data_IF_856255422545
#
_entry.id   IF_856255422545
#
_cell.length_a   1.000
_cell.length_b   1.000
_cell.length_c   1.000
_cell.angle_alpha   90.00
_cell.angle_beta   90.00
_cell.angle_gamma   90.00
#
_symmetry.space_group_name_H-M   'P 1'
#
loop_
_entity.id
_entity.type
_entity.pdbx_description
1 polymer ?
#
# COMPACT_ATOMS: atom_id res chain seq x y z
N UNK A 1 42.74 -53.01 -19.06
CA UNK A 1 42.38 -52.16 -17.78
C UNK A 1 41.83 -51.11 -17.46
N UNK A 2 41.43 -50.00 -17.34
CA UNK A 2 41.54 -49.08 -17.15
C UNK A 2 41.34 -48.66 -15.36
N UNK A 3 42.84 -47.46 -15.03
CA UNK A 3 42.14 -46.79 -13.86
C UNK A 3 42.57 -45.55 -14.07
N UNK A 4 41.54 -44.58 -14.87
CA UNK A 4 41.87 -43.05 -14.73
C UNK A 4 42.73 -42.21 -13.36
N UNK A 5 43.17 -41.25 -13.15
CA UNK A 5 43.32 -40.71 -12.13
C UNK A 5 42.02 -39.72 -12.54
N UNK A 6 41.12 -39.22 -11.47
CA UNK A 6 40.42 -38.20 -11.26
C UNK A 6 41.20 -36.99 -10.72
N UNK A 7 41.67 -36.23 -11.53
CA UNK A 7 41.73 -34.45 -11.55
C UNK A 7 40.62 -34.09 -10.78
N UNK A 8 40.41 -34.05 -9.02
CA UNK A 8 39.56 -32.99 -8.86
C UNK A 8 39.87 -31.50 -9.09
N UNK A 9 38.95 -31.35 -10.09
CA UNK A 9 38.27 -29.67 -10.44
C UNK A 9 38.15 -29.11 -8.90
N UNK A 10 38.82 -28.42 -7.65
CA UNK A 10 38.30 -27.60 -7.02
C UNK A 10 37.43 -26.53 -7.68
N UNK A 11 36.06 -26.06 -7.86
CA UNK A 11 36.29 -24.73 -8.30
C UNK A 11 36.30 -23.95 -7.10
N UNK A 12 37.23 -23.21 -6.70
CA UNK A 12 37.48 -21.91 -6.15
C UNK A 12 36.44 -20.78 -6.73
N UNK A 13 35.27 -20.83 -5.85
CA UNK A 13 34.30 -19.82 -6.70
C UNK A 13 34.63 -18.40 -5.94
N UNK A 14 35.79 -17.53 -6.31
CA UNK A 14 36.28 -16.36 -5.92
C UNK A 14 35.11 -15.30 -5.65
N UNK A 15 35.09 -14.78 -4.50
CA UNK A 15 34.13 -13.70 -3.97
C UNK A 15 34.07 -12.70 -5.10
N UNK A 16 33.07 -12.75 -5.96
CA UNK A 16 32.52 -11.55 -6.74
C UNK A 16 32.14 -10.73 -5.81
N UNK A 17 33.33 -9.80 -5.45
CA UNK A 17 32.74 -8.28 -5.09
C UNK A 17 32.42 -7.33 -6.01
N UNK A 18 31.36 -7.63 -6.73
CA UNK A 18 30.26 -7.30 -7.23
C UNK A 18 29.53 -6.42 -6.43
N UNK A 19 29.72 -4.94 -6.29
CA UNK A 19 28.61 -4.23 -5.61
C UNK A 19 27.31 -4.42 -6.61
N UNK A 20 26.44 -5.84 -5.66
CA UNK A 20 25.31 -5.80 -6.31
C UNK A 20 24.21 -4.45 -6.28
N UNK A 21 23.87 -4.47 -7.11
CA UNK A 21 22.91 -3.30 -7.74
C UNK A 21 21.84 -4.10 -7.09
N UNK A 22 20.59 -3.47 -6.39
CA UNK A 22 19.65 -4.25 -6.28
C UNK A 22 18.87 -4.86 -6.92
N UNK A 23 17.89 -5.80 -7.31
CA UNK A 23 17.02 -5.65 -8.15
C UNK A 23 15.68 -4.78 -8.09
N UNK A 24 15.17 -4.85 -9.39
CA UNK A 24 14.26 -3.71 -9.73
C UNK A 24 13.10 -3.53 -8.18
N UNK A 25 12.85 -4.66 -8.05
CA UNK A 25 11.95 -5.91 -7.02
C UNK A 25 12.18 -4.77 -5.27
N UNK A 26 13.37 -5.49 -5.70
CA UNK A 26 14.70 -5.09 -4.36
C UNK A 26 14.48 -3.62 -4.16
N UNK A 27 14.81 -3.09 -4.95
CA UNK A 27 14.52 -1.24 -4.86
C UNK A 27 13.29 -1.07 -4.34
N UNK A 28 12.27 -1.67 -4.87
CA UNK A 28 10.77 -1.25 -4.62
C UNK A 28 10.31 -1.77 -3.27
N UNK A 29 10.71 -2.75 -3.11
CA UNK A 29 10.82 -3.44 -1.55
C UNK A 29 11.38 -2.09 -0.04
N UNK A 30 12.55 -1.95 -0.88
CA UNK A 30 13.30 -0.56 0.36
C UNK A 30 12.11 0.53 0.21
N UNK A 31 11.83 0.81 -1.18
CA UNK A 31 11.06 2.11 -0.34
C UNK A 31 9.67 1.84 -0.23
N UNK A 32 8.75 0.47 -0.47
CA UNK A 32 7.91 0.69 0.58
C UNK A 32 8.03 0.10 2.00
N UNK A 33 9.23 -0.37 2.13
CA UNK A 33 9.74 -0.45 3.85
C UNK A 33 9.98 1.08 4.61
N UNK A 34 10.28 1.81 3.78
CA UNK A 34 10.61 3.33 4.04
C UNK A 34 9.22 3.95 3.94
N UNK A 35 8.29 3.83 3.37
CA UNK A 35 6.93 4.18 3.55
C UNK A 35 6.68 3.72 5.06
N UNK A 36 6.49 2.59 5.12
CA UNK A 36 6.30 1.20 6.28
C UNK A 36 6.64 2.30 7.62
N UNK A 37 8.08 2.66 7.51
CA UNK A 37 8.45 3.22 8.80
C UNK A 37 8.46 4.68 9.16
N UNK A 38 8.30 5.32 8.10
CA UNK A 38 7.54 6.79 7.99
C UNK A 38 6.00 7.03 8.65
N UNK A 39 5.59 6.00 8.48
CA UNK A 39 4.17 5.92 9.14
C UNK A 39 4.05 5.68 10.25
N UNK A 40 4.78 4.58 10.86
CA UNK A 40 5.07 4.21 12.17
C UNK A 40 5.22 5.43 12.92
N UNK A 41 6.52 6.12 12.32
CA UNK A 41 7.27 7.62 12.48
C UNK A 41 5.84 8.06 13.14
N UNK A 42 5.06 8.23 11.74
CA UNK A 42 4.10 9.73 11.67
C UNK A 42 3.05 9.86 12.61
N UNK A 43 2.42 7.95 12.89
CA UNK A 43 1.11 7.61 13.68
C UNK A 43 2.06 7.69 15.52
N UNK A 44 2.82 7.87 15.33
CA UNK A 44 3.60 7.45 16.82
C UNK A 44 2.96 6.23 17.68
N UNK A 45 3.88 5.11 16.37
CA UNK A 45 3.65 3.70 17.22
C UNK A 45 4.50 3.35 18.18
N UNK A 46 4.73 4.20 19.48
CA UNK A 46 5.55 3.53 20.70
C UNK A 46 5.10 2.28 20.95
N UNK A 47 5.97 1.53 21.83
CA UNK A 47 5.37 0.15 22.60
C UNK A 47 3.76 0.61 23.72
N UNK A 48 3.16 0.01 23.16
CA UNK A 48 1.35 -0.17 23.67
C UNK A 48 0.74 0.53 22.69
N UNK A 49 0.71 1.08 21.34
CA UNK A 49 -0.15 1.35 20.18
C UNK A 49 -1.39 0.36 20.47
N UNK A 50 -2.20 0.36 20.29
CA UNK A 50 -3.89 -0.54 20.45
C UNK A 50 -4.32 0.03 19.07
N UNK A 51 -4.68 -0.78 17.98
CA UNK A 51 -5.35 -0.23 16.71
C UNK A 51 -7.14 -0.22 17.58
N UNK A 52 -7.30 0.60 17.32
CA UNK A 52 -9.44 1.09 17.20
C UNK A 52 -9.70 1.28 16.33
N UNK A 53 -11.08 1.55 16.45
CA UNK A 53 -11.66 1.71 15.52
C UNK A 53 -11.84 3.04 15.40
N UNK A 54 -12.06 3.38 14.03
CA UNK A 54 -12.31 5.29 13.77
C UNK A 54 -12.66 5.83 12.92
N UNK A 55 -13.57 6.97 13.09
CA UNK A 55 -14.88 7.93 12.55
C UNK A 55 -14.36 8.57 11.15
N UNK A 56 -15.17 8.97 10.57
CA UNK A 56 -14.77 9.59 9.36
C UNK A 56 -14.00 11.02 9.12
N UNK A 57 -14.25 11.59 10.49
CA UNK A 57 -12.86 12.87 10.84
C UNK A 57 -11.43 11.87 10.42
N UNK A 58 -11.13 10.94 11.32
CA UNK A 58 -10.09 10.67 11.74
C UNK A 58 -9.34 9.87 10.15
N UNK A 59 -10.28 9.60 9.57
CA UNK A 59 -9.91 8.74 8.18
C UNK A 59 -9.16 10.06 7.47
N UNK A 60 -10.11 11.35 7.04
CA UNK A 60 -9.98 12.67 6.44
C UNK A 60 -8.42 12.94 6.80
N UNK A 61 -8.29 13.04 8.52
CA UNK A 61 -6.69 13.98 8.93
C UNK A 61 -5.60 12.67 8.71
N UNK A 62 -6.08 11.47 8.66
CA UNK A 62 -4.82 10.21 8.33
C UNK A 62 -4.57 10.26 7.16
N UNK A 63 -5.60 10.68 5.97
CA UNK A 63 -5.34 10.20 4.31
C UNK A 63 -4.32 11.84 3.92
N UNK A 64 -4.91 12.56 4.65
CA UNK A 64 -4.12 14.12 4.27
C UNK A 64 -2.38 13.96 4.99
N UNK A 65 -2.24 13.42 5.97
CA UNK A 65 -1.19 12.77 6.48
C UNK A 65 -0.69 11.87 5.79
N UNK A 66 -0.66 10.54 5.38
CA UNK A 66 -0.76 9.46 4.43
C UNK A 66 -0.27 10.03 3.02
N UNK A 67 -0.85 10.65 2.61
CA UNK A 67 -0.78 11.53 0.85
C UNK A 67 0.77 11.78 0.99
N UNK A 68 0.95 12.48 1.78
CA UNK A 68 2.20 13.56 1.98
C UNK A 68 2.93 12.26 2.49
N UNK A 69 3.34 11.29 2.99
CA UNK A 69 4.25 10.04 3.21
C UNK A 69 4.47 9.29 2.18
N UNK A 70 3.09 8.82 1.31
CA UNK A 70 3.71 8.40 -0.02
C UNK A 70 4.29 9.15 -0.78
N UNK A 71 3.96 10.42 -0.98
CA UNK A 71 4.82 11.14 -2.00
C UNK A 71 6.45 11.69 -1.63
N UNK A 72 6.51 11.11 -0.52
CA UNK A 72 8.14 11.76 -0.04
C UNK A 72 8.42 10.06 -0.11
N UNK A 73 7.93 9.01 0.52
CA UNK A 73 8.72 8.12 0.90
C UNK A 73 8.50 6.90 -0.54
N UNK A 74 7.80 6.68 -1.15
CA UNK A 74 7.20 6.04 -2.26
C UNK A 74 7.52 6.26 -3.38
N UNK A 75 6.90 6.89 -4.11
CA UNK A 75 6.81 8.10 -5.37
C UNK A 75 8.00 8.11 -5.91
N UNK A 76 8.66 8.44 -5.59
CA UNK A 76 10.15 8.84 -5.49
C UNK A 76 10.61 7.49 -6.80
N UNK A 77 10.90 6.29 -6.12
CA UNK A 77 10.92 4.81 -6.52
C UNK A 77 10.78 4.85 -8.37
N UNK A 78 9.35 5.76 -8.01
CA UNK A 78 8.82 5.27 -10.16
C UNK A 78 9.47 6.47 -10.70
N UNK A 79 9.65 7.88 -10.23
CA UNK A 79 9.90 9.21 -10.65
C UNK A 79 11.63 9.23 -11.19
N UNK A 80 12.41 7.84 -10.21
CA UNK A 80 13.77 7.24 -10.70
C UNK A 80 13.89 6.68 -12.29
N UNK A 81 13.03 5.59 -12.11
CA UNK A 81 12.49 4.82 -12.83
C UNK A 81 11.88 4.98 -14.07
N UNK A 82 11.56 6.27 -13.90
CA UNK A 82 10.97 6.97 -15.37
C UNK A 82 11.58 8.19 -15.63
N UNK A 83 12.52 8.57 -15.77
CA UNK A 83 13.25 9.53 -16.49
C UNK A 83 13.36 10.47 -17.35
N UNK A 84 12.26 9.76 -18.49
CA UNK A 84 11.71 10.69 -19.47
C UNK A 84 10.76 10.87 -20.35
N UNK A 85 10.36 11.44 -18.64
CA UNK A 85 8.64 11.31 -19.02
C UNK A 85 8.87 12.90 -18.37
N UNK A 86 7.84 13.78 -19.33
CA UNK A 86 8.05 15.40 -18.85
C UNK A 86 7.47 15.59 -17.64
N UNK A 87 7.54 16.76 -16.92
CA UNK A 87 7.04 17.10 -15.60
C UNK A 87 5.52 16.96 -15.56
N UNK A 88 4.95 18.28 -16.51
CA UNK A 88 3.81 17.69 -16.73
C UNK A 88 2.77 16.23 -16.55
N UNK A 89 3.48 15.13 -16.91
CA UNK A 89 2.88 14.31 -17.49
C UNK A 89 3.49 13.35 -16.13
N UNK A 90 4.12 13.63 -15.81
CA UNK A 90 4.65 12.81 -14.16
C UNK A 90 3.84 13.41 -13.31
N UNK A 91 3.48 14.65 -13.19
CA UNK A 91 2.45 14.99 -12.11
C UNK A 91 0.98 14.24 -12.11
N UNK A 92 0.56 14.32 -13.57
CA UNK A 92 -0.43 13.31 -13.76
C UNK A 92 -0.94 11.98 -13.21
N UNK A 93 0.08 11.19 -14.06
CA UNK A 93 0.40 9.90 -13.26
C UNK A 93 0.58 9.74 -12.17
N UNK A 94 1.71 10.28 -11.75
CA UNK A 94 1.44 10.68 -9.47
C UNK A 94 0.04 11.07 -9.34
N UNK A 95 -0.37 11.47 -9.74
CA UNK A 95 -1.97 11.89 -9.29
C UNK A 95 -3.28 10.79 -9.26
N UNK A 96 -3.14 10.16 -10.96
CA UNK A 96 -4.05 9.44 -10.92
C UNK A 96 -3.69 7.63 -10.21
N UNK A 97 -2.32 7.49 -10.47
CA UNK A 97 -1.65 6.70 -9.75
C UNK A 97 -2.15 6.13 -7.63
N UNK A 98 -2.28 7.58 -7.03
CA UNK A 98 -2.03 7.81 -5.90
C UNK A 98 -3.33 7.50 -5.50
N UNK A 99 -4.69 7.98 -6.01
CA UNK A 99 -5.62 7.29 -5.72
C UNK A 99 -5.89 5.55 -5.76
N UNK A 100 -5.71 4.96 -6.99
CA UNK A 100 -5.13 3.77 -7.14
C UNK A 100 -4.49 3.00 -6.02
N UNK A 101 -3.45 3.01 -6.00
CA UNK A 101 -2.08 2.50 -5.09
C UNK A 101 -2.78 2.85 -3.45
N UNK A 102 -3.46 3.98 -2.68
CA UNK A 102 -4.15 3.43 -1.83
C UNK A 102 -5.29 3.07 -1.45
N UNK A 103 -6.32 2.42 -2.77
CA UNK A 103 -7.10 1.81 -2.57
C UNK A 103 -6.79 0.32 -2.49
N UNK A 104 -5.96 0.47 -3.34
CA UNK A 104 -4.84 -1.30 -3.80
C UNK A 104 -4.15 -1.89 -1.99
N UNK A 105 -3.32 -0.70 -1.40
CA UNK A 105 -2.37 -1.05 -0.38
C UNK A 105 -3.68 -1.13 0.69
N UNK A 106 -4.85 -0.11 0.62
CA UNK A 106 -5.43 -0.64 1.76
C UNK A 106 -6.39 -1.55 1.90
N UNK A 107 -6.63 -2.52 0.74
CA UNK A 107 -7.53 -3.68 0.73
C UNK A 107 -6.39 -4.50 0.83
N UNK A 108 -4.92 -4.59 0.33
CA UNK A 108 -4.04 -5.80 0.81
C UNK A 108 -3.97 -5.77 2.39
N UNK A 109 -3.76 -4.41 2.77
CA UNK A 109 -3.62 -4.49 4.64
C UNK A 109 -4.78 -5.11 4.96
N UNK A 110 -6.09 -5.12 4.26
CA UNK A 110 -7.29 -5.36 5.42
C UNK A 110 -7.55 -7.22 4.48
N UNK A 111 -6.78 -7.29 3.96
CA UNK A 111 -6.99 -9.06 3.39
C UNK A 111 -6.76 -10.30 4.74
N UNK A 112 -6.86 -10.17 5.76
CA UNK A 112 -6.93 -10.72 7.01
C UNK A 112 -7.66 -10.82 7.79
N UNK A 113 -8.42 -9.61 7.52
CA UNK A 113 -9.50 -8.98 8.44
C UNK A 113 -10.99 -8.45 8.43
N UNK A 114 -12.01 -8.38 8.98
CA UNK A 114 -13.36 -7.95 8.12
C UNK A 114 -13.33 -6.42 8.07
N UNK A 115 -12.40 -6.01 8.82
CA UNK A 115 -12.55 -4.49 8.95
C UNK A 115 -11.54 -3.91 7.68
N UNK A 116 -11.85 -2.77 7.39
CA UNK A 116 -10.90 -2.08 6.46
C UNK A 116 -9.78 -1.10 7.05
N UNK A 117 -8.60 -1.55 6.88
CA UNK A 117 -7.34 -1.15 7.88
C UNK A 117 -6.78 0.26 7.28
N UNK A 118 -7.09 1.32 7.81
CA UNK A 118 -6.13 2.43 7.51
C UNK A 118 -4.77 2.33 7.84
N UNK A 119 -3.91 3.19 6.92
CA UNK A 119 -2.65 3.57 6.94
C UNK A 119 -1.56 3.21 8.55
N UNK A 120 -2.62 3.87 9.68
CA UNK A 120 -2.49 3.79 11.05
C UNK A 120 -2.22 2.71 11.63
N UNK A 121 -3.18 1.38 11.03
CA UNK A 121 -3.53 0.36 11.60
C UNK A 121 -4.80 0.59 12.12
N UNK A 122 -5.40 1.85 12.58
CA UNK A 122 -6.78 1.97 13.09
C UNK A 122 -7.48 1.06 12.06
N UNK A 123 -8.95 0.83 12.45
CA UNK A 123 -9.69 -0.25 11.94
C UNK A 123 -11.15 0.94 11.47
N UNK A 124 -11.62 0.68 10.06
CA UNK A 124 -13.04 0.85 9.90
C UNK A 124 -14.13 0.11 9.82
N UNK A 125 -15.15 -0.25 10.25
CA UNK A 125 -16.07 -0.85 10.00
C UNK A 125 -16.69 -0.45 8.73
N UNK A 126 -16.53 -0.87 8.03
CA UNK A 126 -17.60 -0.72 6.77
C UNK A 126 -18.99 -1.49 6.93
N UNK A 127 -19.39 -2.50 7.94
CA UNK A 127 -20.77 -2.97 8.33
C UNK A 127 -21.64 -1.72 8.80
N UNK A 128 -20.95 -1.27 9.42
CA UNK A 128 -21.52 -0.47 10.36
C UNK A 128 -21.18 0.79 10.22
N UNK A 129 -21.71 1.48 8.93
CA UNK A 129 -21.23 2.85 8.40
C UNK A 129 -22.16 4.24 9.28
N UNK A 130 -23.10 3.68 9.75
CA UNK A 130 -23.84 4.85 10.74
C UNK A 130 -22.83 5.15 12.04
N UNK A 131 -22.19 4.65 12.68
CA UNK A 131 -20.95 4.60 13.55
C UNK A 131 -20.00 5.29 12.91
N UNK A 132 -19.56 5.10 11.84
CA UNK A 132 -18.53 5.59 11.33
C UNK A 132 -18.50 6.90 11.12
N UNK A 133 -19.95 7.51 10.45
CA UNK A 133 -20.48 8.80 10.23
C UNK A 133 -21.10 9.60 11.12
N UNK A 134 -21.38 9.25 12.15
CA UNK A 134 -21.95 9.59 13.70
C UNK A 134 -20.66 10.60 13.92
N UNK A 135 -20.95 12.38 14.14
CA UNK A 135 -20.12 13.14 14.98
C UNK A 135 -21.03 13.59 16.13
N UNK A 136 -20.05 12.67 17.10
CA UNK A 136 -20.50 13.55 18.39
C UNK A 136 -20.94 15.00 18.92
N UNK A 137 -20.46 15.62 18.09
CA UNK A 137 -20.93 17.38 18.06
C UNK A 137 -21.91 17.18 17.91
N UNK A 138 -23.14 16.50 16.75
CA UNK A 138 -24.41 16.68 15.97
C UNK A 138 -25.49 16.67 17.23
N UNK A 139 -26.25 17.61 16.90
CA UNK A 139 -27.68 16.95 18.03
C UNK A 139 -28.43 15.83 17.66
N UNK A 140 -28.11 15.29 16.03
CA UNK A 140 -29.12 14.56 15.66
C UNK A 140 -28.14 13.59 14.68
N UNK A 141 -28.19 12.10 14.15
CA UNK A 141 -27.87 11.35 13.44
C UNK A 141 -28.13 12.12 11.97
N UNK A 142 -28.97 12.87 11.26
CA UNK A 142 -29.40 12.78 9.93
C UNK A 142 -28.37 12.74 9.02
N UNK A 143 -27.32 13.66 9.14
CA UNK A 143 -26.07 13.48 8.40
C UNK A 143 -25.38 12.53 8.27
N UNK A 144 -25.35 11.36 9.29
CA UNK A 144 -24.79 10.44 9.12
C UNK A 144 -25.35 9.18 8.78
N UNK A 145 -27.02 9.65 8.70
CA UNK A 145 -27.70 8.90 7.83
C UNK A 145 -27.45 8.71 6.27
N UNK A 146 -27.97 10.03 5.96
CA UNK A 146 -27.38 10.62 4.85
C UNK A 146 -25.73 10.22 3.77
N UNK A 147 -24.92 10.39 5.10
CA UNK A 147 -23.44 9.86 3.91
C UNK A 147 -23.79 8.75 3.98
N UNK A 148 -24.23 7.56 4.78
CA UNK A 148 -23.83 6.14 4.61
C UNK A 148 -25.22 5.92 3.55
N UNK A 149 -26.20 6.92 3.63
CA UNK A 149 -27.51 6.32 2.27
C UNK A 149 -26.18 7.08 1.00
N UNK A 150 -25.65 7.45 0.91
CA UNK A 150 -25.07 8.33 -0.40
C UNK A 150 -23.64 7.74 -0.74
N UNK A 151 -22.79 7.24 0.36
CA UNK A 151 -21.78 6.76 0.41
C UNK A 151 -21.81 5.16 1.00
N UNK A 152 -22.45 4.28 1.30
CA UNK A 152 -22.93 3.05 1.64
C UNK A 152 -22.45 2.26 0.08
N UNK A 153 -23.06 2.40 -0.79
CA UNK A 153 -22.39 1.67 -2.49
C UNK A 153 -21.35 1.87 -2.57
N UNK A 154 -20.75 2.88 -2.31
CA UNK A 154 -19.18 3.36 -2.82
C UNK A 154 -18.48 2.30 -1.96
N UNK A 155 -18.60 1.99 -0.30
CA UNK A 155 -18.10 0.67 0.37
C UNK A 155 -18.37 -0.40 -0.21
N UNK A 156 -19.57 -0.47 -0.55
CA UNK A 156 -20.13 -2.41 -1.21
C UNK A 156 -19.01 -2.76 -2.37
N UNK A 157 -19.17 -1.57 -3.43
CA UNK A 157 -18.58 -1.98 -5.30
C UNK A 157 -17.06 -1.62 -4.38
N UNK A 158 -16.37 -1.49 -3.60
CA UNK A 158 -15.07 -0.99 -3.15
C UNK A 158 -14.84 -2.93 -2.95
N UNK A 159 -15.36 -3.07 -1.59
CA UNK A 159 -15.36 -4.39 -1.01
C UNK A 159 -15.97 -5.25 -1.97
N UNK A 160 -16.70 -5.20 -3.15
CA UNK A 160 -16.55 -6.35 -3.68
C UNK A 160 -16.19 -6.30 -5.35
N UNK A 161 -15.09 -5.46 -5.62
CA UNK A 161 -14.38 -4.91 -6.56
C UNK A 161 -13.01 -5.35 -6.39
N UNK A 162 -13.02 -5.20 -5.36
CA UNK A 162 -11.32 -5.39 -4.77
C UNK A 162 -11.16 -6.14 -3.41
N UNK A 163 -12.27 -5.39 -2.75
CA UNK A 163 -11.41 -6.10 -0.84
C UNK A 163 -11.65 -7.74 -0.74
N UNK A 164 -12.96 -8.15 -1.63
CA UNK A 164 -13.16 -9.44 -1.89
C UNK A 164 -12.07 -10.33 -2.34
N UNK A 165 -11.62 -10.05 -3.67
CA UNK A 165 -10.51 -10.85 -4.57
C UNK A 165 -9.19 -10.63 -3.47
N UNK A 166 -9.06 -9.42 -2.90
CA UNK A 166 -7.56 -10.03 -2.49
C UNK A 166 -7.96 -10.51 -1.14
N UNK A 167 -8.63 -10.81 -0.14
CA UNK A 167 -9.14 -11.77 0.54
C UNK A 167 -8.81 -13.10 0.18
N UNK A 168 -9.38 -13.49 -1.15
CA UNK A 168 -9.27 -14.86 -1.45
C UNK A 168 -7.90 -15.32 -2.25
N UNK A 169 -7.36 -14.01 -2.91
CA UNK A 169 -5.74 -14.38 -3.87
C UNK A 169 -4.84 -15.06 -2.29
N UNK A 170 -5.31 -13.52 -1.31
CA UNK A 170 -4.06 -13.58 -0.11
C UNK A 170 -2.28 -13.30 -1.17
N UNK A 171 -2.04 -12.38 -1.38
CA UNK A 171 -1.10 -11.54 -2.60
C UNK A 171 0.36 -11.47 -1.00
N UNK A 172 0.98 -12.23 -1.36
CA UNK A 172 2.71 -11.61 -0.32
C UNK A 172 3.00 -10.35 -0.55
N UNK A 173 3.69 -9.72 -0.29
CA UNK A 173 4.46 -8.56 -0.61
C UNK A 173 4.91 -8.49 -1.96
N UNK A 174 5.49 -9.28 -1.97
CA UNK A 174 6.42 -8.99 -3.66
C UNK A 174 4.96 -9.33 -4.67
N UNK A 175 4.01 -10.23 -4.75
CA UNK A 175 3.30 -9.73 -5.79
C UNK A 175 2.11 -8.61 -5.55
N UNK A 176 1.73 -8.25 -4.24
CA UNK A 176 1.62 -6.88 -4.45
C UNK A 176 2.25 -5.72 -4.51
N UNK A 177 3.82 -5.55 -4.52
CA UNK A 177 4.09 -4.31 -5.16
C UNK A 177 4.87 -4.59 -6.62
N UNK A 178 4.88 -6.14 -7.35
CA UNK A 178 4.64 -6.56 -8.63
C UNK A 178 3.41 -5.65 -9.54
N UNK A 179 2.20 -5.62 -8.80
CA UNK A 179 0.73 -5.31 -9.19
C UNK A 179 1.19 -3.66 -9.28
N UNK A 180 1.78 -3.39 -8.15
CA UNK A 180 1.50 -1.64 -7.95
C UNK A 180 2.28 -1.50 -8.98
N UNK A 181 3.64 -1.91 -9.24
CA UNK A 181 4.48 -1.09 -10.47
C UNK A 181 3.82 -1.75 -11.78
N UNK A 182 2.94 -2.58 -12.17
CA UNK A 182 2.23 -2.79 -13.23
C UNK A 182 1.36 -1.47 -13.45
N UNK A 183 0.80 -1.09 -12.59
CA UNK A 183 -0.54 -0.28 -12.62
C UNK A 183 0.19 1.03 -12.52
N UNK A 184 1.37 1.86 -11.75
CA UNK A 184 1.92 3.27 -12.37
C UNK A 184 2.58 2.86 -13.83
N UNK A 185 2.98 2.16 -14.13
CA UNK A 185 3.38 2.40 -15.59
C UNK A 185 2.37 1.83 -16.46
N UNK A 186 1.13 1.29 -15.99
CA UNK A 186 0.18 1.31 -17.05
C UNK A 186 -0.12 3.01 -17.43
N UNK A 187 0.26 3.62 -18.78
CA UNK A 187 0.10 4.64 -19.31
C UNK A 187 -1.19 4.82 -20.24
N UNK A 188 -2.51 3.71 -20.12
CA UNK A 188 -3.15 3.83 -20.98
C UNK A 188 -2.94 3.27 -22.46
N UNK A 189 -3.41 2.24 -23.18
CA UNK A 189 -3.22 1.44 -24.21
C UNK A 189 -4.44 2.09 -24.92
#
# INVERSE_FOLDING_TARGET
MNRSFVLSRQVTCAPSTSKFKPTLLRSLQQFYEKLIQSRRIAYWREDGFTPKLCNYQELRDEHTVDKKLIIENFLPFFQLHAPMIEEQQQMILDSNFMITFVLLERAFQSQHGKYFVMASGCMIDTNDLMKFYRNPEELDDDKAMDAKTLLGPYWRRNNQILGKHLKEVKLDVDEFLLIVALIYWDFGG
#
